data_IF_464151788070
#
_entry.id   IF_464151788070
#
_cell.length_a   1.000
_cell.length_b   1.000
_cell.length_c   1.000
_cell.angle_alpha   90.00
_cell.angle_beta   90.00
_cell.angle_gamma   90.00
#
_symmetry.space_group_name_H-M   'P 1'
#
loop_
_entity.id
_entity.type
_entity.pdbx_description
1 polymer ?
#
# COMPACT_ATOMS: atom_id res chain seq x y z
N UNK A 1 77.36 -15.68 36.38
CA UNK A 1 76.03 -15.63 36.94
C UNK A 1 74.88 -14.74 35.69
N UNK A 2 74.52 -15.94 35.04
CA UNK A 2 73.51 -15.51 34.01
C UNK A 2 72.01 -16.00 34.07
N UNK A 3 70.96 -14.65 34.21
CA UNK A 3 69.72 -14.67 34.16
C UNK A 3 69.16 -14.54 33.35
N UNK A 4 68.37 -15.20 32.59
CA UNK A 4 67.68 -15.70 31.23
C UNK A 4 66.60 -14.61 32.15
N UNK A 5 65.81 -13.89 31.29
CA UNK A 5 64.48 -13.99 31.19
C UNK A 5 63.72 -13.96 30.33
N UNK A 6 62.49 -14.84 30.85
CA UNK A 6 61.66 -15.37 30.24
C UNK A 6 60.70 -14.76 30.26
N UNK A 7 60.25 -14.40 28.48
CA UNK A 7 59.10 -13.31 27.93
C UNK A 7 58.22 -14.47 27.79
N UNK A 8 56.54 -14.35 28.01
CA UNK A 8 56.00 -14.96 28.08
C UNK A 8 55.61 -14.58 27.00
N UNK A 9 54.68 -14.60 25.51
CA UNK A 9 54.10 -13.89 24.70
C UNK A 9 52.53 -14.64 24.84
N UNK A 10 51.68 -13.98 25.63
CA UNK A 10 50.14 -13.80 25.71
C UNK A 10 49.56 -14.05 24.52
N UNK A 11 49.20 -14.86 23.60
CA UNK A 11 48.50 -14.90 22.08
C UNK A 11 46.94 -14.89 22.87
N UNK A 12 46.88 -13.08 22.27
CA UNK A 12 45.26 -12.89 22.39
C UNK A 12 44.78 -13.72 21.02
N UNK A 13 43.82 -14.67 21.14
CA UNK A 13 42.74 -15.28 20.43
C UNK A 13 41.88 -14.19 19.78
N UNK A 14 41.89 -13.42 18.72
CA UNK A 14 40.50 -12.71 18.28
C UNK A 14 39.71 -13.99 17.86
N UNK A 15 38.64 -14.33 18.94
CA UNK A 15 37.45 -15.26 18.87
C UNK A 15 36.42 -14.13 17.52
N UNK A 16 36.87 -14.19 15.82
CA UNK A 16 36.34 -13.47 15.70
C UNK A 16 34.49 -14.30 15.46
N UNK A 17 33.91 -13.83 16.05
CA UNK A 17 32.30 -14.56 16.01
C UNK A 17 31.58 -14.11 14.87
N UNK A 18 32.00 -15.20 13.76
CA UNK A 18 30.86 -15.50 12.74
C UNK A 18 29.82 -15.16 13.39
N UNK A 19 28.68 -14.28 13.21
CA UNK A 19 27.33 -14.98 13.88
C UNK A 19 27.05 -15.60 12.79
N UNK A 20 26.81 -16.98 12.55
CA UNK A 20 26.86 -17.40 11.42
C UNK A 20 24.97 -17.35 11.68
N UNK A 21 24.65 -17.15 9.76
CA UNK A 21 23.46 -16.85 9.48
C UNK A 21 22.55 -18.69 10.10
N UNK A 22 21.61 -18.41 10.71
CA UNK A 22 20.91 -19.99 11.22
C UNK A 22 20.70 -20.82 9.44
N UNK A 23 21.48 -22.03 9.66
CA UNK A 23 21.26 -22.69 8.79
C UNK A 23 19.28 -23.15 8.29
N UNK A 24 18.78 -22.22 7.67
CA UNK A 24 17.62 -22.54 6.99
C UNK A 24 17.61 -23.11 5.89
N UNK A 25 16.79 -24.62 5.67
CA UNK A 25 16.42 -24.85 4.61
C UNK A 25 16.04 -24.07 3.70
N UNK A 26 15.48 -23.32 4.15
CA UNK A 26 14.60 -22.59 3.09
C UNK A 26 14.73 -21.21 3.22
N UNK A 27 14.57 -20.17 2.61
CA UNK A 27 14.33 -18.88 2.84
C UNK A 27 13.30 -18.27 3.87
N UNK A 28 13.66 -17.33 4.45
CA UNK A 28 12.12 -16.57 5.18
C UNK A 28 11.93 -15.16 4.47
N UNK A 29 10.73 -15.07 4.40
CA UNK A 29 10.28 -14.01 3.88
C UNK A 29 8.89 -13.29 4.47
N UNK A 30 9.46 -12.35 4.74
CA UNK A 30 8.76 -10.93 5.66
C UNK A 30 7.44 -10.16 4.68
N UNK A 31 6.33 -10.16 4.81
CA UNK A 31 5.57 -9.26 4.73
C UNK A 31 4.47 -8.17 5.87
N UNK A 32 5.40 -7.19 5.14
CA UNK A 32 5.45 -6.06 5.97
C UNK A 32 4.26 -4.92 5.52
N UNK A 33 3.28 -5.19 6.11
CA UNK A 33 1.95 -4.47 5.13
C UNK A 33 1.68 -2.83 6.16
N UNK A 34 0.44 -1.87 5.65
CA UNK A 34 0.00 -1.50 5.91
C UNK A 34 -1.00 -1.95 7.23
N UNK A 35 -2.57 -0.95 7.24
CA UNK A 35 -3.41 -1.24 8.68
C UNK A 35 -3.74 -2.83 8.20
N UNK A 36 -3.51 -3.82 9.03
CA UNK A 36 -4.32 -4.74 8.74
C UNK A 36 -5.71 -4.90 9.78
N UNK A 37 -6.03 -3.37 10.04
CA UNK A 37 -7.80 -3.54 10.05
C UNK A 37 -8.39 -3.23 9.35
N UNK A 38 -7.38 -2.68 7.96
CA UNK A 38 -7.93 -2.46 6.09
C UNK A 38 -8.64 -3.37 5.54
N UNK A 39 -9.55 -4.14 5.43
CA UNK A 39 -9.97 -4.82 4.63
C UNK A 39 -9.05 -5.44 3.56
N UNK A 40 -8.77 -4.70 2.79
CA UNK A 40 -7.86 -4.96 1.45
C UNK A 40 -6.71 -5.19 2.03
N UNK A 41 -6.15 -4.52 2.95
CA UNK A 41 -4.65 -5.89 3.65
C UNK A 41 -4.97 -7.20 3.76
N UNK A 42 -6.07 -7.33 4.55
CA UNK A 42 -6.45 -8.81 5.02
C UNK A 42 -6.69 -9.30 4.07
N UNK A 43 -7.14 -8.81 3.23
CA UNK A 43 -7.58 -9.58 1.57
C UNK A 43 -6.28 -10.35 1.23
N UNK A 44 -4.91 -9.30 0.74
CA UNK A 44 -3.51 -9.13 0.57
C UNK A 44 -2.73 -10.03 1.44
N UNK A 45 -3.13 -10.09 2.74
CA UNK A 45 -2.61 -11.01 3.57
C UNK A 45 -2.58 -12.71 3.31
N UNK A 46 -4.26 -12.83 3.38
CA UNK A 46 -5.12 -13.78 2.84
C UNK A 46 -4.57 -14.65 1.64
N UNK A 47 -4.17 -13.47 0.66
CA UNK A 47 -3.73 -14.46 -0.61
C UNK A 47 -2.14 -14.64 -0.20
N UNK A 48 -1.35 -14.09 0.28
CA UNK A 48 0.04 -14.11 0.33
C UNK A 48 0.08 -15.57 1.54
N UNK A 49 -0.67 -15.66 2.18
CA UNK A 49 -0.66 -16.79 3.27
C UNK A 49 -1.32 -18.23 2.44
N UNK A 50 -2.30 -18.14 1.77
CA UNK A 50 -2.55 -19.28 0.35
C UNK A 50 -1.61 -19.78 -0.34
N UNK A 51 -0.88 -18.98 -0.87
CA UNK A 51 0.67 -19.19 -1.67
C UNK A 51 1.46 -19.74 -0.92
N UNK A 52 1.85 -19.21 0.18
CA UNK A 52 2.69 -19.48 1.40
C UNK A 52 2.56 -21.10 1.41
N UNK A 53 1.21 -22.05 1.74
CA UNK A 53 0.89 -22.80 1.98
C UNK A 53 0.75 -23.72 0.47
N UNK A 54 0.69 -23.53 -0.41
CA UNK A 54 0.65 -24.12 -1.85
C UNK A 54 2.47 -24.13 -2.22
N UNK A 55 3.37 -23.68 -1.85
CA UNK A 55 4.56 -23.13 -1.82
C UNK A 55 5.42 -23.67 -0.24
N UNK A 56 4.69 -24.37 0.90
CA UNK A 56 5.49 -24.69 1.91
C UNK A 56 6.84 -25.50 1.82
N UNK A 57 6.90 -26.10 0.89
CA UNK A 57 8.37 -26.38 0.41
C UNK A 57 9.44 -25.41 0.31
N UNK A 58 9.38 -24.39 -0.40
CA UNK A 58 9.95 -23.35 -0.94
C UNK A 58 10.58 -22.56 -0.20
N UNK A 59 9.63 -21.77 0.88
CA UNK A 59 9.58 -20.97 1.51
C UNK A 59 8.68 -20.49 2.39
N UNK A 60 8.99 -19.75 3.78
CA UNK A 60 8.42 -19.53 5.10
C UNK A 60 7.71 -17.90 4.68
N UNK A 61 7.29 -17.48 5.22
CA UNK A 61 6.62 -16.44 5.48
C UNK A 61 5.84 -16.10 7.16
N UNK A 62 6.39 -14.81 7.12
CA UNK A 62 6.39 -13.96 8.42
C UNK A 62 5.00 -12.88 7.59
N UNK A 63 4.13 -12.12 8.47
CA UNK A 63 3.18 -11.35 8.17
C UNK A 63 3.07 -10.67 9.21
N UNK A 64 3.12 -9.29 8.80
CA UNK A 64 3.25 -8.30 10.01
C UNK A 64 2.15 -6.78 9.21
N UNK A 65 1.82 -6.18 10.03
CA UNK A 65 1.61 -4.48 9.51
C UNK A 65 1.16 -3.69 11.08
N UNK A 66 0.69 -2.98 10.45
CA UNK A 66 0.41 -1.85 11.71
C UNK A 66 -1.19 -1.77 11.62
N UNK A 67 -1.39 -1.21 12.82
CA UNK A 67 -3.18 -1.29 13.01
C UNK A 67 -3.58 0.25 12.57
N UNK A 68 -2.82 1.18 12.43
CA UNK A 68 -3.13 2.77 11.72
C UNK A 68 -2.54 2.98 10.85
N UNK A 69 -2.71 3.36 9.78
CA UNK A 69 -1.81 3.84 8.31
C UNK A 69 -0.92 4.73 8.35
N UNK A 70 -1.25 5.60 9.60
CA UNK A 70 -0.82 7.04 10.00
C UNK A 70 0.88 6.10 11.10
N UNK A 71 0.55 5.11 11.88
CA UNK A 71 1.93 4.68 12.82
C UNK A 71 3.17 4.58 11.57
N UNK A 72 3.70 5.46 11.29
CA UNK A 72 4.84 4.98 10.48
C UNK A 72 6.20 4.69 11.31
N UNK A 73 6.02 4.70 12.84
CA UNK A 73 7.08 4.69 13.72
C UNK A 73 6.95 3.32 14.02
N UNK A 74 5.90 2.76 13.45
CA UNK A 74 5.46 1.16 14.46
C UNK A 74 6.14 0.70 13.22
N UNK A 75 5.67 0.89 12.00
CA UNK A 75 6.00 0.30 10.36
C UNK A 75 7.96 -0.03 10.48
N UNK A 76 8.77 1.21 11.09
CA UNK A 76 10.00 0.70 11.20
C UNK A 76 10.61 -0.03 11.67
N UNK A 77 9.85 0.20 13.39
CA UNK A 77 10.04 -1.32 14.23
C UNK A 77 9.88 -2.46 13.71
N UNK A 78 8.34 -2.82 12.95
CA UNK A 78 8.30 -3.51 12.07
C UNK A 78 9.56 -4.17 11.06
N UNK A 79 10.14 -3.41 10.44
CA UNK A 79 11.06 -3.85 9.51
C UNK A 79 12.70 -4.09 10.14
N UNK A 80 13.05 -2.93 11.50
CA UNK A 80 14.13 -3.54 12.49
C UNK A 80 13.96 -4.71 13.06
N UNK A 81 13.03 -4.92 13.46
CA UNK A 81 12.71 -6.77 14.06
C UNK A 81 12.91 -7.22 13.10
N UNK A 82 12.45 -7.23 11.37
CA UNK A 82 12.76 -8.29 10.21
C UNK A 82 14.15 -7.80 9.91
N UNK A 83 15.11 -7.14 10.23
CA UNK A 83 16.24 -7.22 10.23
C UNK A 83 17.25 -8.22 11.38
N UNK A 84 16.96 -7.48 12.65
CA UNK A 84 17.58 -8.71 13.51
C UNK A 84 17.10 -10.26 13.51
N UNK A 85 16.04 -10.87 13.12
CA UNK A 85 15.31 -11.63 12.77
C UNK A 85 16.12 -12.67 11.51
N UNK A 86 16.52 -11.49 10.98
CA UNK A 86 17.52 -11.94 9.53
C UNK A 86 16.50 -12.45 8.40
N UNK A 87 15.58 -12.23 8.04
CA UNK A 87 14.85 -12.63 7.51
C UNK A 87 16.03 -12.05 5.73
N UNK A 88 14.96 -13.29 4.73
CA UNK A 88 15.90 -13.43 4.09
C UNK A 88 15.52 -12.22 2.90
N UNK A 89 14.06 -12.11 3.04
CA UNK A 89 13.73 -10.91 1.75
C UNK A 89 12.23 -10.32 2.91
N UNK A 90 11.93 -8.90 2.26
CA UNK A 90 11.15 -7.91 3.16
C UNK A 90 10.46 -7.67 1.62
N UNK A 91 9.12 -8.08 2.00
CA UNK A 91 8.01 -7.42 0.52
C UNK A 91 6.82 -6.29 1.15
N UNK A 92 7.40 -5.53 1.05
CA UNK A 92 6.60 -4.02 1.94
C UNK A 92 5.43 -3.01 1.61
N UNK A 93 4.56 -2.47 1.75
CA UNK A 93 3.70 -1.87 1.28
C UNK A 93 3.90 -0.83 2.56
N UNK A 94 4.64 0.59 2.09
CA UNK A 94 5.02 1.66 2.92
C UNK A 94 3.97 2.49 3.24
N UNK A 95 3.83 2.71 4.54
CA UNK A 95 2.64 3.66 5.10
C UNK A 95 3.01 5.18 4.77
N UNK A 96 4.36 5.33 4.31
CA UNK A 96 5.10 6.38 4.08
C UNK A 96 5.91 6.36 2.91
N UNK A 97 5.73 7.22 2.15
CA UNK A 97 6.78 6.97 0.64
C UNK A 97 8.19 7.16 1.03
N UNK A 98 8.79 8.12 1.66
CA UNK A 98 9.85 8.96 2.32
C UNK A 98 10.32 8.10 3.56
N UNK A 99 9.72 8.42 4.61
CA UNK A 99 10.46 8.02 5.75
C UNK A 99 10.23 5.94 5.85
N UNK A 100 10.15 5.56 5.21
CA UNK A 100 10.34 4.05 5.33
C UNK A 100 11.70 3.28 4.55
N UNK A 101 11.90 4.47 3.68
CA UNK A 101 13.50 4.35 2.74
C UNK A 101 14.45 4.33 3.68
N UNK A 102 14.94 4.68 4.88
CA UNK A 102 16.10 4.74 5.80
C UNK A 102 16.37 3.53 6.25
N UNK A 103 15.15 3.12 6.52
CA UNK A 103 15.16 1.48 7.53
C UNK A 103 15.01 0.34 6.69
N UNK A 104 14.54 0.82 5.04
CA UNK A 104 14.52 -0.16 3.94
C UNK A 104 16.34 -0.25 3.48
N UNK A 105 16.91 0.72 3.39
CA UNK A 105 18.21 0.72 2.68
C UNK A 105 18.71 -0.26 4.23
N UNK A 106 18.93 0.01 5.33
CA UNK A 106 19.52 -0.55 6.02
C UNK A 106 19.55 -2.04 5.97
N UNK A 107 18.05 -2.70 5.52
CA UNK A 107 18.06 -3.99 5.28
C UNK A 107 18.69 -4.12 4.20
N UNK A 108 18.49 -3.48 3.05
CA UNK A 108 19.58 -3.74 1.98
C UNK A 108 21.29 -3.80 2.51
N UNK A 109 21.58 -2.70 3.13
CA UNK A 109 22.90 -2.68 3.39
C UNK A 109 23.52 -4.45 4.42
N UNK A 110 22.37 -4.80 4.91
CA UNK A 110 22.49 -6.49 5.64
C UNK A 110 22.33 -7.56 5.03
N UNK A 111 22.40 -7.06 3.28
CA UNK A 111 22.37 -8.43 2.89
C UNK A 111 20.51 -8.68 2.70
N UNK A 112 19.59 -8.51 3.20
CA UNK A 112 17.81 -8.63 2.80
C UNK A 112 17.43 -8.02 1.51
N UNK A 113 16.84 -8.62 0.77
CA UNK A 113 16.48 -8.81 -0.62
C UNK A 113 15.12 -7.81 -0.17
N UNK A 114 14.54 -6.46 -0.82
CA UNK A 114 13.46 -5.33 -0.71
C UNK A 114 13.07 -5.39 -1.31
N UNK A 115 11.41 -5.95 -1.68
CA UNK A 115 10.43 -5.45 -2.78
C UNK A 115 9.22 -4.24 -2.45
N UNK A 116 9.26 -3.49 -2.85
CA UNK A 116 8.02 -2.47 -2.59
C UNK A 116 6.94 -3.35 -3.52
N UNK A 117 5.86 -2.85 -2.71
CA UNK A 117 4.17 -3.23 -3.42
C UNK A 117 3.52 -2.27 -3.08
N UNK A 118 2.23 -2.06 -3.69
CA UNK A 118 1.06 -1.00 -3.43
C UNK A 118 1.43 0.56 -3.21
N UNK A 119 2.16 0.92 -2.72
CA UNK A 119 2.80 2.50 -2.23
C UNK A 119 3.94 2.13 -2.67
N UNK A 120 3.90 3.24 -3.71
CA UNK A 120 5.52 3.27 -4.36
C UNK A 120 6.38 3.97 -3.74
N UNK A 121 7.35 3.85 -3.32
CA UNK A 121 8.64 4.74 -2.34
C UNK A 121 8.85 5.79 -3.00
N UNK A 122 9.34 6.77 -2.87
CA UNK A 122 10.17 8.66 -3.31
C UNK A 122 10.97 8.04 -3.86
N UNK A 123 11.14 7.91 -5.63
CA UNK A 123 12.60 8.14 -6.31
C UNK A 123 13.53 9.01 -5.93
N UNK A 124 13.15 10.45 -5.47
CA UNK A 124 14.24 11.27 -5.16
C UNK A 124 14.73 10.52 -3.82
N UNK A 125 14.09 10.07 -2.95
CA UNK A 125 14.62 9.79 -1.53
C UNK A 125 15.63 8.23 -1.86
N UNK A 126 15.02 7.19 -2.46
CA UNK A 126 15.22 6.02 -3.30
C UNK A 126 17.23 6.31 -3.90
N UNK A 127 16.54 7.55 -4.58
CA UNK A 127 18.40 7.69 -5.39
C UNK A 127 19.03 8.33 -4.04
N UNK A 128 18.96 9.29 -3.47
CA UNK A 128 19.70 10.10 -2.26
C UNK A 128 20.19 9.13 -1.51
N UNK A 129 19.87 8.06 -1.31
CA UNK A 129 20.53 7.09 -0.09
C UNK A 129 21.35 5.88 -1.05
N UNK A 130 21.41 6.06 -2.61
CA UNK A 130 21.67 5.35 -3.62
C UNK A 130 21.03 3.40 -3.45
N UNK A 131 19.47 3.56 -2.95
CA UNK A 131 19.09 2.73 -2.60
C UNK A 131 18.13 2.27 -3.98
N UNK A 132 18.34 1.15 -4.88
CA UNK A 132 17.61 0.34 -5.03
C UNK A 132 16.45 -0.90 -5.15
N UNK A 133 15.14 -0.44 -5.33
CA UNK A 133 13.96 -0.85 -4.57
C UNK A 133 13.33 -0.97 -5.97
N UNK A 134 12.68 -2.88 -6.20
CA UNK A 134 12.12 -2.62 -7.24
C UNK A 134 10.60 -2.45 -6.95
N UNK A 135 9.68 -1.58 -7.65
CA UNK A 135 8.21 -1.99 -7.17
C UNK A 135 7.22 -2.64 -7.95
N UNK A 136 6.35 -3.28 -7.41
CA UNK A 136 4.87 -4.17 -7.70
C UNK A 136 3.72 -3.31 -7.68
N UNK A 137 3.20 -2.83 -8.72
CA UNK A 137 2.21 -1.89 -8.24
C UNK A 137 1.47 -1.65 -9.23
N UNK A 138 0.00 -1.59 -8.81
CA UNK A 138 -0.84 -0.61 -10.11
C UNK A 138 -0.50 0.49 -10.44
N UNK A 139 -1.00 0.88 -11.84
CA UNK A 139 -1.13 2.10 -12.24
C UNK A 139 -2.29 3.19 -11.35
N UNK A 140 -1.73 3.74 -9.91
CA UNK A 140 -3.14 4.48 -9.78
C UNK A 140 -3.37 5.79 -10.09
N UNK A 141 -2.95 6.32 -11.00
CA UNK A 141 -3.14 7.31 -11.75
C UNK A 141 -4.60 7.03 -12.68
N UNK A 142 -4.36 6.23 -13.94
CA UNK A 142 -4.45 5.78 -14.78
C UNK A 142 -5.98 4.93 -14.28
N UNK A 143 -5.84 3.90 -13.34
CA UNK A 143 -7.27 3.47 -12.16
C UNK A 143 -7.84 4.46 -12.10
N UNK A 144 -7.50 5.35 -11.28
CA UNK A 144 -8.83 6.36 -10.51
C UNK A 144 -9.56 6.81 -11.72
N UNK A 145 -8.61 7.19 -12.54
CA UNK A 145 -9.05 7.99 -13.77
C UNK A 145 -10.07 7.54 -14.48
N UNK A 146 -9.83 6.03 -14.59
CA UNK A 146 -10.99 5.29 -15.63
C UNK A 146 -12.60 5.09 -14.16
N UNK A 147 -12.35 5.12 -13.21
CA UNK A 147 -13.49 4.88 -11.99
C UNK A 147 -13.92 6.59 -11.93
N UNK A 148 -13.16 7.64 -11.97
CA UNK A 148 -13.65 8.98 -12.24
C UNK A 148 -14.44 9.05 -14.06
N UNK A 149 -13.78 8.58 -14.96
CA UNK A 149 -14.71 8.43 -16.57
C UNK A 149 -16.07 7.90 -16.00
N UNK A 150 -16.21 6.70 -15.51
CA UNK A 150 -17.55 5.62 -15.19
C UNK A 150 -18.41 6.78 -14.53
N UNK A 151 -17.79 7.41 -13.18
CA UNK A 151 -18.81 8.49 -12.89
C UNK A 151 -19.40 9.44 -13.55
N UNK A 152 -18.58 10.04 -14.69
CA UNK A 152 -18.56 10.98 -15.50
C UNK A 152 -19.57 11.19 -16.31
N UNK A 153 -19.80 9.98 -16.47
CA UNK A 153 -20.67 9.38 -17.82
C UNK A 153 -22.15 9.17 -16.74
N UNK A 154 -22.21 9.50 -15.97
CA UNK A 154 -23.83 9.64 -14.76
C UNK A 154 -24.01 11.12 -14.61
N UNK A 155 -22.94 12.07 -15.02
CA UNK A 155 -23.28 13.50 -14.57
C UNK A 155 -22.88 14.23 -16.10
N UNK A 156 -23.41 15.96 -15.71
CA UNK A 156 -23.39 16.89 -16.78
C UNK A 156 -22.42 17.25 -16.31
N UNK A 157 -21.82 18.30 -17.63
CA UNK A 157 -21.04 19.04 -17.47
C UNK A 157 -21.64 20.38 -16.64
N UNK A 158 -20.47 20.76 -15.61
CA UNK A 158 -20.57 22.28 -14.75
C UNK A 158 -21.21 21.41 -13.24
N UNK A 159 -21.43 20.36 -13.06
CA UNK A 159 -22.22 19.28 -11.99
C UNK A 159 -20.82 19.69 -10.53
N UNK A 160 -21.25 19.91 -9.88
CA UNK A 160 -20.67 19.95 -8.75
C UNK A 160 -19.92 18.49 -7.96
N UNK A 161 -18.04 18.68 -8.11
CA UNK A 161 -18.40 16.91 -7.46
C UNK A 161 -17.01 17.44 -6.55
N UNK A 162 -16.56 16.34 -5.63
CA UNK A 162 -15.78 16.11 -4.59
C UNK A 162 -14.78 14.96 -4.28
N UNK A 163 -13.79 15.29 -3.63
CA UNK A 163 -12.61 14.31 -3.49
C UNK A 163 -12.12 13.93 -2.29
N UNK A 164 -12.32 12.97 -2.09
CA UNK A 164 -12.06 12.42 -0.74
C UNK A 164 -10.67 11.85 -0.71
N UNK A 165 -9.31 12.21 -0.28
CA UNK A 165 -8.46 11.99 -0.16
C UNK A 165 -7.51 10.83 0.35
N UNK A 166 -6.43 9.80 0.07
CA UNK A 166 -6.07 9.54 0.77
C UNK A 166 -5.04 10.50 2.06
N UNK A 167 -4.11 9.29 2.53
CA UNK A 167 -2.67 9.87 2.99
C UNK A 167 -2.04 10.68 2.51
N UNK A 168 -1.32 12.03 2.59
CA UNK A 168 -0.61 13.24 1.76
C UNK A 168 0.57 12.53 1.52
N UNK A 169 1.16 11.94 2.54
CA UNK A 169 2.92 11.09 2.18
C UNK A 169 2.64 9.54 1.79
N UNK A 170 1.40 9.33 1.23
CA UNK A 170 1.17 8.64 0.55
C UNK A 170 1.69 8.97 -0.85
N UNK A 171 2.22 7.96 -2.02
CA UNK A 171 2.68 8.33 -3.52
C UNK A 171 0.99 7.64 -3.84
N UNK A 172 0.61 6.52 -3.51
CA UNK A 172 -0.84 6.01 -4.28
C UNK A 172 -2.07 6.90 -4.14
N UNK A 173 -2.06 7.65 -2.93
CA UNK A 173 -2.81 8.70 -2.72
C UNK A 173 -2.95 9.96 -3.23
N UNK A 174 -1.53 10.19 -3.34
CA UNK A 174 -1.25 11.74 -4.77
C UNK A 174 -1.90 11.28 -6.28
N UNK A 175 -1.64 9.82 -6.71
CA UNK A 175 -1.82 9.46 -8.06
C UNK A 175 -3.30 9.29 -8.14
N UNK A 176 -4.02 9.03 -7.37
CA UNK A 176 -5.14 8.79 -7.23
C UNK A 176 -6.28 9.75 -7.33
N UNK A 177 -5.65 10.89 -6.49
CA UNK A 177 -6.54 12.41 -6.14
C UNK A 177 -5.74 12.91 -8.14
N UNK A 178 -5.00 12.68 -8.54
CA UNK A 178 -4.34 13.64 -9.73
C UNK A 178 -5.80 12.18 -10.75
N UNK A 179 -5.74 11.58 -10.83
CA UNK A 179 -6.72 10.59 -11.41
C UNK A 179 -7.83 11.16 -11.81
N UNK A 180 -8.20 11.17 -10.71
CA UNK A 180 -9.78 11.98 -10.42
C UNK A 180 -9.81 13.05 -10.93
N UNK A 181 -8.60 14.15 -10.60
CA UNK A 181 -9.19 15.47 -11.11
C UNK A 181 -8.83 15.35 -12.63
N UNK A 182 -7.44 15.13 -13.55
CA UNK A 182 -7.85 14.66 -14.45
C UNK A 182 -9.24 14.52 -15.45
N UNK A 183 -9.74 13.19 -14.82
CA UNK A 183 -10.93 12.53 -15.06
C UNK A 183 -12.56 13.50 -15.47
N UNK A 184 -12.32 14.20 -14.12
CA UNK A 184 -13.58 15.79 -13.78
C UNK A 184 -13.45 16.60 -14.32
N UNK A 185 -12.09 17.03 -14.86
CA UNK A 185 -11.26 18.45 -15.54
C UNK A 185 -11.92 17.98 -16.88
N UNK A 186 -11.61 17.00 -17.43
CA UNK A 186 -11.74 16.80 -18.58
C UNK A 186 -13.33 16.24 -19.53
N UNK A 187 -14.00 15.81 -17.98
CA UNK A 187 -15.72 16.19 -18.22
C UNK A 187 -16.21 17.27 -17.99
N UNK A 188 -15.51 18.40 -17.86
CA UNK A 188 -16.02 19.64 -17.73
C UNK A 188 -16.63 19.72 -16.12
N UNK A 189 -16.45 19.10 -15.24
CA UNK A 189 -17.21 19.15 -13.95
C UNK A 189 -16.46 20.34 -12.59
N UNK A 190 -16.94 20.41 -12.21
CA UNK A 190 -16.63 21.74 -10.77
C UNK A 190 -16.05 21.00 -9.43
N UNK A 191 -15.03 21.11 -9.82
CA UNK A 191 -14.60 20.73 -8.57
C UNK A 191 -14.46 21.46 -7.37
N UNK A 192 -15.34 21.29 -5.91
CA UNK A 192 -15.65 22.23 -5.15
C UNK A 192 -14.85 21.68 -4.05
N UNK A 193 -14.33 20.58 -3.66
CA UNK A 193 -13.77 20.28 -2.57
C UNK A 193 -12.81 19.14 -2.83
N UNK A 194 -11.56 19.02 -2.26
CA UNK A 194 -10.61 17.83 -2.09
C UNK A 194 -9.84 17.81 -0.66
N UNK A 195 -10.48 17.50 0.30
CA UNK A 195 -9.95 17.04 1.12
C UNK A 195 -9.21 15.51 1.74
N UNK A 196 -8.32 15.11 2.92
CA UNK A 196 -8.02 13.88 2.92
C UNK A 196 -8.78 13.69 4.09
N UNK A 197 -9.30 12.43 4.55
CA UNK A 197 -9.56 11.57 5.28
C UNK A 197 -9.01 10.64 5.80
N UNK A 198 -7.35 10.07 5.44
CA UNK A 198 -6.40 9.35 5.74
C UNK A 198 -6.82 8.21 5.77
N UNK A 199 -7.28 7.38 4.97
CA UNK A 199 -8.02 5.78 4.33
C UNK A 199 -9.19 5.24 5.43
N UNK A 200 -9.43 6.46 5.97
CA UNK A 200 -10.10 6.18 7.26
C UNK A 200 -11.88 6.17 6.82
N UNK A 201 -12.54 5.16 7.64
CA UNK A 201 -14.49 5.30 7.17
C UNK A 201 -14.68 6.27 8.03
N UNK A 202 -14.48 6.55 9.11
CA UNK A 202 -14.83 7.64 10.32
C UNK A 202 -14.59 8.87 9.65
N UNK A 203 -13.39 9.29 9.23
CA UNK A 203 -12.76 10.32 8.92
C UNK A 203 -13.43 10.83 7.66
N UNK A 204 -13.58 9.71 6.73
CA UNK A 204 -14.27 10.14 5.23
C UNK A 204 -15.63 10.52 5.83
N UNK A 205 -16.85 9.84 6.92
CA UNK A 205 -18.00 9.96 6.94
C UNK A 205 -18.11 11.53 7.18
N UNK A 206 -16.95 12.20 8.37
CA UNK A 206 -16.77 13.63 8.75
C UNK A 206 -16.60 14.39 7.40
N UNK A 207 -15.84 14.01 6.87
CA UNK A 207 -15.46 15.17 5.88
C UNK A 207 -16.70 15.43 4.56
N UNK A 208 -17.47 14.18 4.83
CA UNK A 208 -18.22 13.78 3.52
C UNK A 208 -19.72 14.55 3.94
N UNK A 209 -20.13 14.78 4.98
CA UNK A 209 -20.70 15.79 5.93
C UNK A 209 -20.63 16.89 5.98
N UNK A 210 -19.53 17.57 6.38
CA UNK A 210 -19.02 19.03 6.12
C UNK A 210 -19.17 19.36 4.60
N UNK A 211 -18.90 18.38 3.61
CA UNK A 211 -19.02 18.78 2.13
C UNK A 211 -20.44 18.88 2.16
N UNK A 212 -21.16 17.97 1.93
CA UNK A 212 -22.83 17.77 1.89
C UNK A 212 -23.42 19.38 2.44
N UNK A 213 -22.94 19.22 3.81
CA UNK A 213 -23.33 20.48 4.46
C UNK A 213 -23.46 21.99 3.21
N UNK A 214 -22.07 22.35 2.99
CA UNK A 214 -21.91 22.98 2.42
C UNK A 214 -22.16 23.57 1.09
N UNK A 215 -21.93 22.44 0.15
CA UNK A 215 -22.10 22.11 -1.42
C UNK A 215 -23.96 21.43 -1.45
N UNK A 216 -24.63 22.16 -1.12
CA UNK A 216 -26.22 21.31 -1.49
C UNK A 216 -26.40 21.11 -2.91
N UNK A 217 -25.73 21.30 -4.08
CA UNK A 217 -25.81 21.41 -5.10
C UNK A 217 -24.47 19.66 -5.26
N UNK A 218 -23.96 19.51 -4.78
CA UNK A 218 -23.22 17.99 -4.69
C UNK A 218 -23.76 17.20 -5.78
N UNK A 219 -22.89 16.81 -6.72
CA UNK A 219 -23.62 15.62 -7.25
C UNK A 219 -22.75 13.98 -7.22
N UNK A 220 -21.20 14.13 -7.63
CA UNK A 220 -20.54 13.15 -6.39
C UNK A 220 -19.66 13.16 -5.49
N UNK A 221 -18.79 12.21 -4.59
CA UNK A 221 -17.56 11.92 -3.72
C UNK A 221 -17.14 10.84 -4.49
N UNK A 222 -16.12 11.05 -4.59
CA UNK A 222 -14.67 10.83 -5.57
C UNK A 222 -14.12 9.73 -4.18
N UNK A 223 -13.72 8.79 -3.51
CA UNK A 223 -12.63 8.14 -2.74
C UNK A 223 -11.86 7.78 -3.06
N UNK A 224 -10.76 8.05 -2.58
CA UNK A 224 -9.23 7.61 -3.31
C UNK A 224 -9.05 6.11 -2.17
N UNK A 225 -10.14 5.56 -1.35
CA UNK A 225 -10.27 3.92 -1.50
C UNK A 225 -11.71 3.83 -0.80
N UNK A 226 -12.07 2.64 -0.76
CA UNK A 226 -13.48 1.91 -0.27
C UNK A 226 -13.89 2.29 1.32
N UNK A 227 -12.88 1.93 1.70
CA UNK A 227 -13.15 2.43 3.25
C UNK A 227 -13.86 3.76 3.42
N UNK A 228 -12.98 5.24 2.63
CA UNK A 228 -13.77 5.87 2.94
C UNK A 228 -14.85 6.07 2.14
N UNK A 229 -15.14 5.55 1.08
CA UNK A 229 -16.57 5.27 0.36
C UNK A 229 -17.14 4.98 1.25
N UNK A 230 -17.38 3.84 1.70
CA UNK A 230 -18.38 3.31 3.17
C UNK A 230 -18.74 4.79 3.65
N UNK A 231 -17.89 4.99 4.10
CA UNK A 231 -17.81 6.77 5.18
C UNK A 231 -18.45 7.64 4.52
N UNK A 232 -18.34 7.85 3.56
CA UNK A 232 -19.14 9.00 2.37
C UNK A 232 -20.47 8.93 1.87
N UNK A 233 -20.96 7.22 1.52
CA UNK A 233 -21.50 6.43 1.50
C UNK A 233 -22.50 7.21 3.01
N UNK A 234 -22.41 6.58 4.01
CA UNK A 234 -22.84 6.37 4.70
C UNK A 234 -23.50 8.29 5.36
N UNK A 235 -22.19 8.96 5.27
CA UNK A 235 -23.09 10.61 5.23
C UNK A 235 -24.51 10.87 4.18
N UNK A 236 -23.71 10.37 2.45
CA UNK A 236 -24.93 10.73 2.04
C UNK A 236 -26.26 10.02 2.21
N UNK A 237 -26.31 8.93 2.72
CA UNK A 237 -27.49 8.55 2.98
C UNK A 237 -28.05 9.10 4.20
N UNK A 238 -27.25 9.87 5.62
CA UNK A 238 -27.41 10.50 6.42
C UNK A 238 -28.34 12.12 6.17
N UNK A 239 -27.91 11.95 5.02
CA UNK A 239 -28.13 13.28 4.86
C UNK A 239 -29.61 13.35 3.45
N UNK A 240 -30.26 12.51 3.85
CA UNK A 240 -31.51 11.77 2.61
C UNK A 240 -31.06 12.32 1.12
N UNK A 241 -29.90 12.00 0.77
CA UNK A 241 -29.31 12.43 -0.73
C UNK A 241 -28.70 10.96 -1.56
N UNK A 242 -29.06 9.57 -0.94
CA UNK A 242 -28.70 8.63 -1.66
C UNK A 242 -29.62 8.37 -2.86
N UNK A 243 -28.73 8.12 -3.92
CA UNK A 243 -29.36 8.57 -5.45
C UNK A 243 -29.62 9.76 -5.88
N UNK A 244 -28.85 10.59 -5.47
CA UNK A 244 -28.63 12.18 -6.09
C UNK A 244 -27.31 12.46 -5.94
N UNK A 245 -26.67 11.76 -4.81
CA UNK A 245 -24.69 11.90 -5.18
C UNK A 245 -24.45 10.67 -5.06
N UNK A 246 -24.03 11.04 -6.37
CA UNK A 246 -23.13 9.04 -6.51
C UNK A 246 -21.78 9.30 -5.80
N UNK A 247 -21.36 8.36 -5.13
CA UNK A 247 -20.33 7.90 -4.29
C UNK A 247 -19.23 6.39 -5.28
N UNK A 248 -18.06 6.73 -5.27
CA UNK A 248 -17.36 5.79 -5.93
C UNK A 248 -15.96 5.76 -5.36
N UNK A 249 -15.29 4.55 -5.03
CA UNK A 249 -14.06 3.70 -3.87
C UNK A 249 -12.78 3.44 -4.73
N UNK A 250 -12.32 2.68 -4.31
CA UNK A 250 -11.11 2.39 -5.12
C UNK A 250 -10.76 0.78 -3.92
N UNK A 251 -10.40 -0.65 -5.03
CA UNK A 251 -9.87 -1.19 -3.86
C UNK A 251 -10.46 -2.70 -4.28
N UNK A 252 -11.95 -2.35 -4.59
CA UNK A 252 -13.15 -3.54 -4.62
C UNK A 252 -13.13 -4.50 -3.36
N UNK A 253 -13.34 -4.35 -1.97
CA UNK A 253 -13.36 -4.89 -0.86
C UNK A 253 -14.12 -5.15 -0.56
N UNK A 254 -14.70 -6.45 0.06
CA UNK A 254 -15.88 -7.13 -0.06
C UNK A 254 -16.71 -6.49 0.46
N UNK A 255 -16.90 -5.71 1.51
CA UNK A 255 -17.84 -4.49 2.02
C UNK A 255 -18.87 -3.61 1.02
N UNK A 256 -17.78 -3.18 0.09
CA UNK A 256 -18.44 -2.39 -0.91
C UNK A 256 -19.31 -3.71 -2.17
N UNK A 257 -18.84 -4.48 -2.41
CA UNK A 257 -19.19 -5.47 -3.58
C UNK A 257 -20.37 -5.48 -3.61
N UNK A 258 -21.67 -5.87 -2.84
CA UNK A 258 -22.90 -5.39 -2.94
C UNK A 258 -23.09 -3.84 -3.35
N UNK A 259 -22.76 -3.35 -2.54
CA UNK A 259 -23.07 -1.66 -2.81
C UNK A 259 -22.83 -1.32 -4.20
N UNK A 260 -21.41 -1.80 -4.89
CA UNK A 260 -21.42 -1.45 -6.35
C UNK A 260 -22.48 -2.50 -7.30
N UNK A 261 -22.40 -3.90 -6.70
CA UNK A 261 -23.75 -4.33 -7.97
C UNK A 261 -25.22 -3.71 -7.40
N UNK A 262 -25.74 -3.17 -6.50
CA UNK A 262 -27.28 -2.36 -6.36
C UNK A 262 -27.07 -1.01 -6.77
N UNK A 263 -26.14 -0.88 -7.21
CA UNK A 263 -25.48 0.42 -7.55
C UNK A 263 -25.40 1.82 -6.90
N UNK A 264 -25.43 1.50 -5.73
CA UNK A 264 -25.46 2.71 -3.59
C UNK A 264 -24.32 3.04 -4.15
N UNK A 265 -23.09 2.34 -4.42
CA UNK A 265 -21.29 2.79 -4.67
C UNK A 265 -21.46 2.46 -6.12
N UNK A 266 -21.23 3.53 -7.07
CA UNK A 266 -21.46 3.57 -8.62
C UNK A 266 -20.06 2.97 -9.26
N UNK A 267 -19.07 2.64 -8.42
CA UNK A 267 -17.74 2.06 -9.10
C UNK A 267 -16.65 2.12 -8.31
N UNK A 268 -16.03 1.47 -7.90
CA UNK A 268 -14.85 0.47 -7.26
C UNK A 268 -13.78 0.24 -8.40
N UNK A 269 -12.65 0.49 -8.18
CA UNK A 269 -11.33 -0.33 -9.10
C UNK A 269 -11.19 -1.68 -8.22
N UNK A 270 -10.84 -2.45 -8.97
CA UNK A 270 -10.06 -3.48 -8.35
C UNK A 270 -8.82 -3.40 -8.67
N UNK A 271 -7.27 -3.69 -7.83
CA UNK A 271 -6.06 -3.91 -8.32
C UNK A 271 -6.06 -5.21 -7.59
N UNK A 272 -7.11 -6.25 -7.70
CA UNK A 272 -5.99 -7.44 -7.52
C UNK A 272 -5.74 -7.85 -5.93
N UNK A 273 -5.95 -7.37 -4.91
CA UNK A 273 -5.41 -7.41 -3.63
C UNK A 273 -4.89 -8.75 -3.14
N UNK A 274 -5.50 -9.12 -3.16
CA UNK A 274 -5.53 -10.93 -3.25
C UNK A 274 -4.02 -11.43 -4.07
N UNK A 275 -3.52 -11.02 -5.07
CA UNK A 275 -2.52 -11.80 -6.17
C UNK A 275 -1.49 -10.31 -5.57
N UNK A 276 -1.49 -9.38 -5.15
CA UNK A 276 -0.27 -8.26 -5.17
C UNK A 276 0.59 -8.56 -4.51
N UNK A 277 0.20 -8.90 -3.51
CA UNK A 277 1.43 -9.57 -2.21
C UNK A 277 1.60 -10.81 -3.04
N UNK A 278 1.27 -11.82 -3.49
CA UNK A 278 2.03 -12.89 -3.99
C UNK A 278 2.94 -12.28 -5.00
N UNK A 279 2.68 -10.84 -5.81
CA UNK A 279 3.79 -10.58 -7.30
C UNK A 279 4.86 -10.04 -6.57
N UNK A 280 5.22 -9.50 -5.02
CA UNK A 280 5.91 -8.85 -4.60
C UNK A 280 6.79 -10.55 -3.73
N UNK A 281 6.42 -11.35 -3.66
CA UNK A 281 6.42 -12.84 -2.90
C UNK A 281 7.42 -13.52 -3.90
N UNK A 282 6.78 -13.60 -5.04
CA UNK A 282 7.27 -13.99 -6.16
C UNK A 282 8.90 -13.21 -7.11
N UNK A 283 8.66 -11.94 -7.24
CA UNK A 283 9.79 -10.95 -6.93
C UNK A 283 11.18 -11.47 -5.57
N UNK A 284 10.61 -11.38 -4.65
CA UNK A 284 11.92 -11.34 -3.87
C UNK A 284 12.61 -12.50 -3.74
N UNK A 285 11.67 -13.90 -3.97
CA UNK A 285 12.25 -14.95 -4.94
C UNK A 285 12.84 -15.27 -5.99
N UNK A 286 12.38 -14.49 -7.15
CA UNK A 286 13.43 -14.50 -7.95
C UNK A 286 14.71 -14.03 -8.01
N UNK A 287 14.46 -12.79 -7.27
CA UNK A 287 16.25 -11.40 -6.40
C UNK A 287 17.00 -12.71 -5.50
N UNK A 288 16.43 -13.12 -4.84
CA UNK A 288 16.65 -14.89 -3.76
C UNK A 288 17.89 -15.46 -4.89
N UNK A 289 17.10 -15.64 -5.84
CA UNK A 289 18.00 -17.00 -6.83
C UNK A 289 18.40 -15.99 -7.67
N UNK A 290 18.46 -14.96 -8.29
CA UNK A 290 19.13 -14.68 -9.44
C UNK A 290 19.97 -13.65 -8.70
N UNK A 291 20.09 -12.98 -7.91
CA UNK A 291 20.56 -11.81 -7.43
C UNK A 291 20.39 -10.77 -8.42
N UNK A 292 19.62 -10.64 -9.40
CA UNK A 292 19.42 -9.12 -9.96
C UNK A 292 17.58 -8.95 -9.30
N UNK A 293 18.05 -7.87 -9.63
CA UNK A 293 16.46 -7.12 -8.91
C UNK A 293 15.88 -6.71 -10.64
N UNK A 294 14.63 -7.65 -10.91
CA UNK A 294 14.07 -6.64 -11.73
C UNK A 294 13.65 -5.41 -12.27
N UNK A 295 13.14 -5.17 -13.40
CA UNK A 295 12.22 -3.99 -13.63
C UNK A 295 11.00 -3.68 -12.70
N UNK A 296 11.07 -2.51 -12.28
CA UNK A 296 9.41 -2.35 -11.61
C UNK A 296 8.54 -2.93 -12.97
N UNK A 297 7.14 -3.73 -11.97
CA UNK A 297 5.78 -4.56 -12.57
C UNK A 297 4.80 -3.63 -12.40
N UNK A 298 4.12 -3.02 -13.51
CA UNK A 298 2.39 -2.78 -13.47
C UNK A 298 1.68 -3.90 -13.27
N UNK A 299 0.89 -4.01 -12.32
CA UNK A 299 -0.38 -5.07 -12.06
C UNK A 299 -1.06 -4.22 -12.39
N UNK A 300 -2.44 -5.38 -13.15
CA UNK A 300 -3.70 -5.08 -13.75
C UNK A 300 -4.53 -4.21 -12.46
N UNK A 301 -5.73 -3.29 -12.68
CA UNK A 301 -6.79 -2.59 -12.41
C UNK A 301 -7.94 -2.79 -13.28
N UNK A 302 -8.92 -2.68 -13.17
CA UNK A 302 -10.01 -3.43 -13.32
C UNK A 302 -11.16 -2.07 -12.94
N UNK A 303 -12.41 -1.70 -13.64
CA UNK A 303 -12.94 -0.88 -12.92
C UNK A 303 -14.37 -1.99 -12.68
N UNK A 304 -14.97 -1.75 -11.26
CA UNK A 304 -16.15 -2.40 -11.34
C UNK A 304 -17.53 -1.17 -10.97
N UNK A 305 -18.56 -1.99 -11.57
CA UNK A 305 -19.63 -0.87 -11.82
C UNK A 305 -21.05 -1.93 -11.66
N UNK A 306 -21.89 -1.45 -11.11
CA UNK A 306 -23.36 -2.00 -11.44
C UNK A 306 -23.25 -2.90 -12.51
N UNK A 307 -23.90 -4.06 -13.34
CA UNK A 307 -23.84 -4.93 -14.61
C UNK A 307 -25.60 -4.08 -15.29
N UNK A 308 -24.52 -3.46 -15.58
CA UNK A 308 -25.89 -3.27 -17.05
C UNK A 308 -26.51 -4.40 -17.36
#
# INVERSE_FOLDING_TARGET
MSVLTRVAAVGVLLLAGSCARADRSRPLLALVMKSLANEFFQTMAGGAQAHQAAHAADYDLLVNGIKDEQDVSRQVDIVEDMIARRVDAIVIAPADSKALVPVCKKALDAGIVVVNIDNRFDREALTERGARIPFVGPDNRKGARAVAEHVAGRLKSGDAVAIIEGAPNAFNATQRTLGFRDAMAAAGMKLVASQTAYWETDRANQVASAILTRHPDLRALLCANDSMALGAFAAVRAAGREGKVLVAGFDNISAVQRLVADGRIVATADQHGDRLAVYGIEYALEILRTKIPPADRETPVDVKGPAF
#
